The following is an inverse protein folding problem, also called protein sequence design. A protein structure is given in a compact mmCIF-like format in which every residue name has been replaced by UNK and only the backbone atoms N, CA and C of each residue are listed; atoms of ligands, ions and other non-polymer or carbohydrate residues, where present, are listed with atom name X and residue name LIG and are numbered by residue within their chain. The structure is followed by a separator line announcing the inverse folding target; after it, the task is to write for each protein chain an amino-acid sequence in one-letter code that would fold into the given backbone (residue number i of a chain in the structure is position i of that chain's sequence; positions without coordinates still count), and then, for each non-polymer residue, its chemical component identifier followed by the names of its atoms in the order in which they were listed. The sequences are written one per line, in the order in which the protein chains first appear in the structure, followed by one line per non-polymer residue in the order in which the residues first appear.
data_IF_043398883369
#
_entry.id   IF_043398883369
#
_cell.length_a   1.000
_cell.length_b   1.000
_cell.length_c   1.000
_cell.angle_alpha   90.00
_cell.angle_beta   90.00
_cell.angle_gamma   90.00
#
_symmetry.space_group_name_H-M   'P 1'
#
loop_
_entity.id
_entity.type
_entity.pdbx_description
1 polymer ?
#
# COMPACT_ATOMS: atom_id res chain seq x y z
N UNK A 1 30.76 31.27 -31.84
CA UNK A 1 31.53 29.35 -31.24
C UNK A 1 31.11 28.96 -30.09
N UNK A 2 30.54 27.68 -30.32
CA UNK A 2 30.08 26.67 -29.97
C UNK A 2 30.12 25.17 -30.19
N UNK A 3 31.00 24.48 -29.49
CA UNK A 3 32.02 23.25 -30.11
C UNK A 3 30.99 22.69 -29.56
N UNK A 4 30.23 21.35 -30.48
CA UNK A 4 29.29 20.44 -30.04
C UNK A 4 30.06 19.25 -30.17
N UNK A 5 30.46 18.57 -28.78
CA UNK A 5 31.07 17.49 -28.28
C UNK A 5 29.90 16.10 -28.69
N UNK A 6 30.42 15.43 -29.44
CA UNK A 6 29.67 13.95 -29.65
C UNK A 6 29.84 13.29 -28.92
N UNK A 7 28.56 12.18 -28.76
CA UNK A 7 28.54 10.94 -28.24
C UNK A 7 27.55 9.92 -29.04
N UNK A 8 28.33 9.56 -29.58
CA UNK A 8 27.98 7.99 -30.26
C UNK A 8 27.35 6.87 -29.42
N UNK A 9 26.40 6.28 -29.41
CA UNK A 9 25.79 5.10 -28.57
C UNK A 9 24.79 4.35 -29.55
N UNK A 10 25.65 3.21 -30.36
CA UNK A 10 25.29 1.56 -30.87
C UNK A 10 26.26 0.57 -31.22
N UNK A 11 26.01 0.11 -30.33
CA UNK A 11 26.63 -1.39 -30.43
C UNK A 11 26.78 -2.19 -29.32
N UNK A 12 26.04 -2.65 -28.97
CA UNK A 12 25.79 -3.79 -27.88
C UNK A 12 24.60 -4.48 -28.11
N UNK A 13 24.47 -5.09 -28.83
CA UNK A 13 23.71 -6.26 -28.70
C UNK A 13 24.41 -7.53 -28.89
N UNK A 14 24.45 -8.84 -28.05
CA UNK A 14 25.39 -9.90 -28.07
C UNK A 14 24.42 -10.81 -29.20
N UNK A 15 25.27 -11.31 -30.48
CA UNK A 15 24.67 -12.22 -31.42
C UNK A 15 24.58 -13.44 -31.08
N UNK A 16 23.56 -14.42 -31.41
CA UNK A 16 23.61 -15.45 -30.90
C UNK A 16 24.36 -16.86 -31.93
N UNK A 17 25.10 -17.18 -31.47
CA UNK A 17 25.64 -18.66 -32.00
C UNK A 17 27.03 -18.93 -30.96
N UNK A 18 26.71 -19.75 -30.12
CA UNK A 18 27.68 -21.27 -30.07
C UNK A 18 26.81 -22.18 -29.15
N UNK A 19 26.35 -22.92 -30.06
CA UNK A 19 25.38 -24.66 -29.21
C UNK A 19 27.05 -25.16 -29.06
N UNK A 20 27.17 -25.32 -27.54
CA UNK A 20 28.19 -26.27 -26.70
C UNK A 20 27.27 -26.97 -25.85
N UNK A 21 26.87 -28.43 -26.54
CA UNK A 21 26.27 -29.39 -25.55
C UNK A 21 27.54 -29.93 -24.47
N UNK A 22 27.05 -29.99 -23.47
CA UNK A 22 27.59 -30.83 -22.51
C UNK A 22 27.08 -31.88 -22.09
N UNK A 23 27.18 -32.78 -22.41
CA UNK A 23 27.03 -34.24 -22.24
C UNK A 23 25.95 -34.42 -21.09
N UNK A 24 24.89 -35.14 -21.14
CA UNK A 24 24.17 -35.58 -20.25
C UNK A 24 24.54 -36.59 -19.06
N UNK A 25 24.64 -36.04 -17.98
CA UNK A 25 25.09 -36.76 -16.74
C UNK A 25 24.04 -37.89 -16.63
N UNK A 26 24.63 -39.26 -16.69
CA UNK A 26 23.72 -40.13 -16.38
C UNK A 26 23.23 -40.51 -15.34
N UNK A 27 21.89 -41.28 -15.03
CA UNK A 27 21.46 -41.22 -13.62
C UNK A 27 22.02 -42.32 -13.02
N UNK A 28 22.69 -41.70 -11.46
CA UNK A 28 23.24 -42.76 -10.69
C UNK A 28 22.65 -43.78 -10.44
N UNK A 29 22.92 -44.98 -10.31
CA UNK A 29 22.35 -46.81 -10.35
C UNK A 29 21.51 -46.19 -8.54
N UNK A 30 20.11 -46.94 -8.58
CA UNK A 30 20.01 -46.86 -7.33
C UNK A 30 20.43 -47.87 -6.36
N UNK A 31 21.34 -47.48 -5.56
CA UNK A 31 21.51 -48.60 -4.32
C UNK A 31 20.32 -48.83 -3.36
N UNK A 32 20.00 -50.41 -3.97
CA UNK A 32 19.27 -51.01 -2.87
C UNK A 32 19.38 -51.06 -1.49
N UNK A 33 18.99 -50.13 -1.06
CA UNK A 33 18.76 -50.47 0.24
C UNK A 33 17.88 -51.92 1.07
N UNK A 34 18.85 -52.72 1.62
CA UNK A 34 17.87 -54.04 2.34
C UNK A 34 17.49 -53.21 3.31
N UNK A 35 16.90 -54.36 3.90
CA UNK A 35 15.45 -54.11 4.90
C UNK A 35 16.69 -53.53 6.11
N UNK A 36 16.40 -52.42 6.77
CA UNK A 36 16.68 -52.32 8.50
C UNK A 36 15.87 -53.13 9.17
N UNK A 37 16.39 -53.56 10.69
CA UNK A 37 15.79 -53.73 11.15
C UNK A 37 14.97 -53.29 12.46
N UNK A 38 13.32 -53.44 12.57
CA UNK A 38 12.63 -53.11 13.31
C UNK A 38 12.72 -52.46 14.98
N UNK A 39 12.57 -51.26 14.90
CA UNK A 39 13.16 -50.47 15.96
C UNK A 39 11.44 -50.93 17.20
N UNK A 40 11.75 -50.77 18.22
CA UNK A 40 10.34 -51.13 19.32
C UNK A 40 9.68 -50.14 19.25
N UNK A 41 8.71 -50.05 19.14
CA UNK A 41 7.74 -49.25 19.19
C UNK A 41 7.31 -48.63 20.12
N UNK A 42 6.92 -46.93 20.48
CA UNK A 42 6.42 -46.26 21.35
C UNK A 42 5.88 -46.64 22.85
N UNK A 43 6.48 -47.00 23.72
CA UNK A 43 5.39 -46.90 25.12
C UNK A 43 4.57 -45.77 25.38
N UNK A 44 3.44 -45.75 25.50
CA UNK A 44 2.94 -44.38 25.87
C UNK A 44 3.04 -44.68 27.37
N UNK A 45 3.97 -43.20 27.64
CA UNK A 45 3.89 -42.55 29.09
C UNK A 45 2.93 -41.80 29.30
N UNK A 46 1.73 -41.61 29.61
CA UNK A 46 0.83 -40.82 30.15
C UNK A 46 1.31 -40.13 31.51
N UNK A 47 2.38 -39.26 31.29
CA UNK A 47 2.18 -38.32 32.23
C UNK A 47 1.33 -37.22 32.79
N UNK A 48 0.62 -37.67 34.07
CA UNK A 48 -0.44 -36.70 34.54
C UNK A 48 -0.10 -35.55 35.12
N UNK A 49 -0.50 -34.11 34.45
CA UNK A 49 0.01 -33.17 35.50
C UNK A 49 -1.18 -32.35 35.71
N UNK A 50 -0.46 -31.96 37.07
CA UNK A 50 -1.64 -31.27 37.90
C UNK A 50 -2.56 -29.99 37.54
N UNK A 51 -3.79 -30.01 38.19
CA UNK A 51 -4.38 -28.85 37.43
C UNK A 51 -3.79 -27.46 37.68
N UNK A 52 -3.83 -26.70 36.66
CA UNK A 52 -3.66 -24.88 36.21
C UNK A 52 -5.35 -24.27 36.63
N UNK A 53 -5.29 -23.18 37.05
CA UNK A 53 -6.68 -22.13 37.22
C UNK A 53 -6.58 -22.07 36.34
N UNK A 54 -8.33 -22.08 36.01
CA UNK A 54 -8.90 -21.51 34.30
C UNK A 54 -8.57 -20.38 34.06
N UNK A 55 -7.79 -19.16 34.67
CA UNK A 55 -7.66 -17.91 33.82
C UNK A 55 -6.16 -18.04 32.96
N UNK A 56 -5.61 -18.96 32.88
CA UNK A 56 -4.71 -19.33 32.20
C UNK A 56 -4.75 -20.36 30.69
N UNK A 57 -5.61 -20.73 31.30
CA UNK A 57 -6.19 -22.06 30.00
C UNK A 57 -6.90 -21.38 29.25
N UNK A 58 -7.22 -19.97 29.11
CA UNK A 58 -7.96 -19.50 27.92
C UNK A 58 -6.53 -18.62 26.88
N UNK A 59 -5.73 -18.32 27.64
CA UNK A 59 -4.62 -17.33 27.15
C UNK A 59 -3.69 -18.88 26.69
N UNK A 60 -3.17 -19.54 26.80
CA UNK A 60 -2.69 -21.11 26.18
C UNK A 60 -3.67 -21.43 25.16
N UNK A 61 -5.51 -21.80 25.86
CA UNK A 61 -5.69 -22.57 24.25
C UNK A 61 -5.93 -21.61 22.90
N UNK A 62 -5.69 -20.59 22.88
CA UNK A 62 -5.39 -19.52 21.57
C UNK A 62 -3.85 -19.77 21.31
N UNK A 63 -2.67 -20.15 21.98
CA UNK A 63 -1.59 -20.42 21.05
C UNK A 63 -1.49 -21.78 21.25
N UNK A 64 -1.98 -22.84 21.77
CA UNK A 64 -1.39 -24.56 21.59
C UNK A 64 -1.54 -24.65 20.43
N UNK A 65 -2.66 -24.63 18.99
CA UNK A 65 -2.85 -25.08 17.61
C UNK A 65 -1.07 -24.31 17.15
N UNK A 66 -0.79 -23.75 17.93
CA UNK A 66 0.72 -22.88 16.79
C UNK A 66 2.10 -23.58 17.56
N UNK A 67 2.22 -24.00 18.22
CA UNK A 67 3.23 -24.60 18.97
C UNK A 67 3.19 -26.38 18.86
N UNK A 68 2.17 -27.39 18.97
CA UNK A 68 2.31 -28.40 18.63
C UNK A 68 2.52 -29.55 17.73
N UNK A 69 2.62 -28.82 16.48
CA UNK A 69 3.18 -29.28 15.38
C UNK A 69 4.43 -28.88 14.67
N UNK A 70 5.49 -29.58 15.37
CA UNK A 70 6.95 -29.20 14.86
C UNK A 70 7.26 -29.57 13.13
N UNK A 71 6.05 -30.42 12.85
CA UNK A 71 6.28 -31.53 10.90
C UNK A 71 5.81 -30.08 10.53
N UNK A 72 4.91 -29.38 10.70
CA UNK A 72 4.31 -28.00 9.89
C UNK A 72 5.07 -27.14 10.14
N UNK A 73 6.39 -27.07 10.48
CA UNK A 73 7.05 -26.03 10.46
C UNK A 73 8.12 -25.97 8.97
N UNK A 74 8.11 -26.45 8.44
CA UNK A 74 9.35 -26.90 7.68
C UNK A 74 8.60 -27.07 5.99
N UNK A 75 8.59 -25.60 5.56
CA UNK A 75 8.20 -25.82 4.42
C UNK A 75 9.42 -25.61 3.10
N UNK A 76 9.68 -27.04 2.52
CA UNK A 76 10.80 -27.76 1.71
C UNK A 76 11.73 -27.89 2.86
N UNK A 77 11.67 -28.67 3.40
CA UNK A 77 12.68 -30.29 4.37
C UNK A 77 13.47 -29.00 5.57
N UNK A 78 12.96 -28.35 5.93
CA UNK A 78 14.11 -27.41 6.73
C UNK A 78 15.22 -26.64 6.76
N UNK A 79 15.43 -26.52 5.17
CA UNK A 79 16.72 -25.57 4.60
C UNK A 79 16.91 -24.35 5.18
N UNK A 80 15.50 -23.70 5.10
CA UNK A 80 15.75 -22.07 5.72
C UNK A 80 15.34 -22.55 7.42
N UNK A 81 15.10 -23.07 7.64
CA UNK A 81 14.52 -22.90 9.33
C UNK A 81 13.51 -22.21 9.49
N UNK A 82 13.68 -21.08 10.80
CA UNK A 82 12.41 -20.55 11.35
C UNK A 82 11.98 -19.12 9.78
N UNK A 83 12.36 -19.10 8.72
CA UNK A 83 11.85 -18.18 7.52
C UNK A 83 10.96 -19.28 6.84
N UNK A 84 11.05 -20.62 6.50
CA UNK A 84 10.16 -21.67 6.43
C UNK A 84 8.74 -21.60 7.30
N UNK A 85 8.64 -21.40 8.11
CA UNK A 85 7.44 -21.45 9.52
C UNK A 85 6.00 -20.39 8.83
N UNK A 86 5.36 -21.02 9.49
CA UNK A 86 3.48 -20.72 9.00
C UNK A 86 3.96 -19.28 9.55
N UNK A 87 4.72 -19.09 10.80
CA UNK A 87 4.62 -17.83 11.55
C UNK A 87 4.92 -16.71 10.82
N UNK A 88 6.05 -16.87 9.71
CA UNK A 88 6.40 -15.85 8.89
C UNK A 88 5.49 -15.55 7.94
N UNK A 89 4.64 -16.45 7.52
CA UNK A 89 3.25 -16.73 6.11
C UNK A 89 2.30 -15.57 6.50
N UNK A 90 2.15 -15.38 8.02
CA UNK A 90 1.23 -14.68 8.80
C UNK A 90 1.68 -12.95 8.55
N UNK A 91 3.01 -12.95 8.82
CA UNK A 91 3.67 -11.57 8.47
C UNK A 91 3.13 -10.71 7.18
N UNK A 92 2.82 -11.37 6.14
CA UNK A 92 2.70 -11.11 4.79
C UNK A 92 0.99 -9.99 4.96
N UNK A 93 -0.32 -10.74 5.41
CA UNK A 93 -1.65 -10.78 5.53
C UNK A 93 -1.50 -9.29 6.92
N UNK A 94 -0.81 -9.11 7.58
CA UNK A 94 -1.25 -8.22 8.72
C UNK A 94 -0.58 -7.21 8.24
N UNK A 95 1.01 -6.97 7.52
CA UNK A 95 1.23 -6.13 6.72
C UNK A 95 0.76 -5.37 5.53
N UNK A 96 -0.06 -6.37 5.28
CA UNK A 96 -1.23 -5.63 3.72
C UNK A 96 -2.08 -4.94 4.30
N UNK A 97 -3.22 -5.52 5.82
CA UNK A 97 -4.04 -4.61 6.42
C UNK A 97 -3.49 -3.39 6.68
N UNK A 98 -2.57 -3.33 7.01
CA UNK A 98 -1.61 -1.86 8.20
C UNK A 98 -1.10 -1.32 6.87
N UNK A 99 -0.87 -1.81 5.60
CA UNK A 99 -0.81 -0.52 4.40
C UNK A 99 -2.24 -0.31 3.94
N UNK A 100 -2.79 -1.28 3.56
CA UNK A 100 -4.14 -0.64 3.11
C UNK A 100 -5.14 0.44 3.52
N UNK A 101 -4.83 0.58 5.11
CA UNK A 101 -4.98 1.12 6.13
C UNK A 101 -4.43 2.45 5.78
N UNK A 102 -3.27 2.50 5.65
CA UNK A 102 -2.38 3.67 5.60
C UNK A 102 -2.11 4.26 4.28
N UNK A 103 -2.54 3.67 3.73
CA UNK A 103 -3.16 4.06 2.03
C UNK A 103 -4.18 4.93 2.28
N UNK A 104 -5.54 4.42 2.65
CA UNK A 104 -6.37 5.23 3.25
C UNK A 104 -5.53 6.79 3.85
N UNK A 105 -5.44 6.56 4.84
CA UNK A 105 -4.87 7.83 5.77
C UNK A 105 -4.01 8.83 4.75
N UNK A 106 -3.01 8.05 3.82
CA UNK A 106 -2.08 9.18 3.13
C UNK A 106 -3.27 9.72 2.03
N UNK A 107 -4.34 9.03 1.47
CA UNK A 107 -5.69 9.35 0.56
C UNK A 107 -5.95 11.04 1.30
N UNK A 108 -6.44 10.90 2.81
CA UNK A 108 -6.84 11.48 3.13
C UNK A 108 -5.99 13.00 3.19
N UNK A 109 -4.65 12.54 3.45
CA UNK A 109 -3.65 13.62 3.33
C UNK A 109 -3.32 14.53 2.12
N UNK A 110 -3.61 13.89 1.21
CA UNK A 110 -3.49 14.52 0.11
C UNK A 110 -5.09 15.14 -0.64
N UNK A 111 -6.26 14.74 0.01
CA UNK A 111 -7.75 15.29 -0.05
C UNK A 111 -7.29 16.55 0.44
N UNK A 112 -6.47 16.84 1.93
CA UNK A 112 -6.71 17.82 2.58
C UNK A 112 -5.58 18.88 2.01
N UNK A 113 -4.45 18.25 1.20
CA UNK A 113 -4.01 19.64 0.44
C UNK A 113 -4.36 19.94 -0.97
N UNK A 114 -5.71 19.02 -1.72
CA UNK A 114 -6.09 19.13 -2.42
C UNK A 114 -7.12 20.30 -2.65
N UNK A 115 -8.06 20.33 -1.10
CA UNK A 115 -8.50 21.38 -0.64
C UNK A 115 -8.66 22.82 -0.31
N UNK A 116 -7.03 23.41 0.20
CA UNK A 116 -5.97 24.01 0.62
C UNK A 116 -6.16 25.15 -0.94
N UNK A 117 -5.61 24.21 -2.09
CA UNK A 117 -6.22 24.69 -3.59
C UNK A 117 -7.57 24.86 -4.04
N UNK A 118 -8.26 24.03 -3.96
CA UNK A 118 -9.68 24.58 -4.68
C UNK A 118 -10.35 26.04 -3.49
N UNK A 119 -10.87 25.88 -2.37
CA UNK A 119 -10.64 27.27 -1.97
C UNK A 119 -10.24 28.14 -1.83
N UNK A 120 -9.03 28.46 -2.20
CA UNK A 120 -8.33 29.44 -2.84
C UNK A 120 -9.40 29.82 -4.24
N UNK A 121 -9.32 28.90 -5.18
CA UNK A 121 -9.97 29.27 -6.43
C UNK A 121 -11.65 29.43 -5.84
N UNK A 122 -12.16 29.20 -4.90
CA UNK A 122 -13.76 29.70 -4.61
C UNK A 122 -13.58 30.96 -3.90
N UNK A 123 -12.91 31.28 -3.01
CA UNK A 123 -12.46 32.50 -3.03
C UNK A 123 -12.38 33.63 -3.92
N UNK A 124 -11.42 33.27 -4.85
CA UNK A 124 -11.29 34.02 -6.01
C UNK A 124 -12.30 34.36 -6.71
N UNK A 125 -13.14 33.74 -7.04
CA UNK A 125 -14.11 33.84 -7.84
C UNK A 125 -15.56 34.08 -6.94
N UNK A 126 -15.67 33.89 -5.92
CA UNK A 126 -16.73 34.64 -5.15
C UNK A 126 -16.19 36.13 -4.91
N UNK A 127 -14.55 36.54 -4.91
CA UNK A 127 -14.51 37.95 -4.61
C UNK A 127 -15.26 38.54 -5.99
N UNK A 128 -14.66 37.72 -7.30
CA UNK A 128 -15.65 38.43 -8.55
C UNK A 128 -16.76 38.82 -8.34
N UNK A 129 -17.49 37.80 -7.57
CA UNK A 129 -18.65 38.73 -8.26
C UNK A 129 -18.95 39.56 -6.71
N UNK A 130 -18.20 39.60 -5.99
CA UNK A 130 -18.45 41.35 -4.96
C UNK A 130 -18.53 42.66 -5.52
N UNK A 131 -17.46 43.08 -7.14
CA UNK A 131 -17.27 43.89 -7.74
C UNK A 131 -16.64 45.33 -6.94
N UNK A 132 -15.89 45.54 -7.65
CA UNK A 132 -15.23 46.86 -6.50
C UNK A 132 -16.07 47.79 -6.44
N UNK A 133 -16.28 48.39 -4.70
CA UNK A 133 -17.75 49.65 -4.89
C UNK A 133 -17.03 50.93 -5.87
N UNK A 134 -18.14 51.29 -6.44
CA UNK A 134 -17.86 52.48 -6.77
C UNK A 134 -17.00 53.86 -6.11
N UNK A 135 -15.96 54.85 -6.33
CA UNK A 135 -15.22 55.27 -5.85
C UNK A 135 -16.39 56.62 -5.45
N UNK A 136 -16.58 56.80 -4.11
CA UNK A 136 -17.84 57.32 -3.61
C UNK A 136 -17.21 58.64 -4.06
N UNK A 137 -18.10 59.39 -4.58
CA UNK A 137 -17.86 60.52 -4.44
C UNK A 137 -17.61 61.46 -3.36
N UNK A 138 -16.91 62.28 -3.54
CA UNK A 138 -16.39 63.21 -2.30
C UNK A 138 -17.75 63.73 -2.06
N UNK A 139 -18.82 63.87 -1.35
CA UNK A 139 -19.33 64.79 -0.42
C UNK A 139 -18.69 65.78 0.16
N UNK A 140 -18.40 67.04 -0.64
CA UNK A 140 -18.19 68.09 0.44
C UNK A 140 -19.38 68.77 0.75
N UNK A 141 -20.16 68.79 1.78
CA UNK A 141 -21.53 69.51 2.47
C UNK A 141 -21.57 68.81 3.82
N UNK A 142 -21.72 69.69 5.11
CA UNK A 142 -22.26 69.48 6.18
C UNK A 142 -23.59 68.98 6.42
N UNK A 143 -24.13 67.62 7.27
CA UNK A 143 -24.82 68.06 8.48
C UNK A 143 -24.92 66.83 9.14
N UNK A 144 -25.41 66.88 10.63
CA UNK A 144 -25.22 65.89 11.51
C UNK A 144 -26.60 64.97 11.30
N UNK A 145 -26.24 64.06 10.60
CA UNK A 145 -27.39 62.83 10.76
C UNK A 145 -26.75 61.79 11.23
N UNK A 146 -27.31 60.94 11.99
CA UNK A 146 -27.62 59.59 12.95
C UNK A 146 -26.42 58.96 12.24
N UNK A 147 -25.17 58.31 12.25
CA UNK A 147 -24.47 57.20 12.01
C UNK A 147 -25.22 56.49 11.06
N UNK A 148 -25.30 56.06 9.62
CA UNK A 148 -25.67 55.13 8.81
C UNK A 148 -25.25 53.65 9.95
N UNK A 149 -26.06 53.03 9.99
CA UNK A 149 -26.14 51.39 10.63
C UNK A 149 -24.88 50.89 9.71
N UNK A 150 -23.95 49.86 10.57
CA UNK A 150 -22.77 49.20 10.36
C UNK A 150 -23.70 48.39 8.91
N UNK A 151 -22.63 48.13 7.72
CA UNK A 151 -23.56 47.42 6.95
C UNK A 151 -23.09 46.17 7.03
N UNK A 152 -24.60 45.29 7.34
CA UNK A 152 -24.52 43.66 7.34
C UNK A 152 -23.62 43.21 6.73
N UNK A 153 -22.85 42.64 6.53
CA UNK A 153 -22.14 41.45 5.69
C UNK A 153 -22.62 40.59 5.10
N UNK A 154 -22.49 41.09 3.41
CA UNK A 154 -23.26 40.35 2.91
C UNK A 154 -23.17 38.65 2.92
N UNK A 155 -24.05 37.93 2.72
CA UNK A 155 -23.72 36.70 2.57
C UNK A 155 -22.69 35.93 1.53
N UNK A 156 -22.15 36.42 0.70
CA UNK A 156 -21.05 36.44 0.07
C UNK A 156 -19.87 37.12 0.83
N UNK A 157 -19.68 37.60 1.46
CA UNK A 157 -18.59 38.19 2.47
C UNK A 157 -18.42 37.35 3.19
N UNK A 158 -19.75 37.39 4.25
CA UNK A 158 -19.29 36.36 5.04
C UNK A 158 -18.80 35.24 4.70
N UNK A 159 -19.03 34.35 3.55
CA UNK A 159 -18.64 33.05 3.04
C UNK A 159 -17.05 33.19 2.97
N UNK A 160 -16.46 34.31 1.88
CA UNK A 160 -15.50 34.29 1.94
C UNK A 160 -14.82 34.79 3.22
N UNK A 161 -15.27 35.07 4.23
CA UNK A 161 -14.38 34.75 5.28
C UNK A 161 -14.16 33.75 6.45
N UNK A 162 -15.35 32.86 6.13
CA UNK A 162 -15.17 31.34 6.58
C UNK A 162 -14.22 30.73 5.72
N UNK A 163 -14.45 30.66 4.12
CA UNK A 163 -13.51 29.80 3.57
C UNK A 163 -11.75 31.00 4.08
N UNK A 164 -11.52 32.07 4.00
CA UNK A 164 -10.29 32.31 4.01
C UNK A 164 -9.87 31.64 5.31
N UNK A 165 -10.35 31.79 6.55
CA UNK A 165 -9.79 30.80 8.16
C UNK A 165 -10.07 29.70 7.85
N UNK A 166 -11.04 28.47 7.22
CA UNK A 166 -10.88 27.32 6.43
C UNK A 166 -9.55 26.89 6.24
N UNK A 167 -9.17 27.76 5.08
CA UNK A 167 -7.93 27.61 4.04
C UNK A 167 -6.63 27.93 5.34
N UNK A 168 -6.66 29.06 5.85
CA UNK A 168 -5.69 29.54 7.60
C UNK A 168 -5.73 27.79 7.96
N UNK A 169 -6.45 27.53 7.99
CA UNK A 169 -6.57 25.99 9.58
C UNK A 169 -5.76 25.56 8.88
N UNK A 170 -6.36 24.87 7.28
CA UNK A 170 -5.87 23.99 6.47
C UNK A 170 -4.26 24.17 6.03
N UNK A 171 -4.01 25.57 6.34
CA UNK A 171 -2.23 25.65 6.05
C UNK A 171 -1.42 25.23 7.58
N UNK A 172 -1.65 25.46 7.97
CA UNK A 172 -1.01 24.94 9.32
C UNK A 172 -1.00 23.55 9.80
N UNK A 173 -1.63 22.03 9.44
CA UNK A 173 -1.55 21.05 8.48
C UNK A 173 -0.52 20.34 7.98
N UNK A 174 0.17 21.45 7.60
CA UNK A 174 1.45 20.80 6.37
C UNK A 174 1.13 19.60 5.59
N UNK A 175 -0.18 19.36 5.14
CA UNK A 175 -0.80 18.25 4.41
C UNK A 175 0.39 17.68 3.18
N UNK A 176 0.90 18.94 2.20
CA UNK A 176 1.58 18.47 1.07
C UNK A 176 2.79 17.51 2.08
N UNK A 177 3.65 18.11 2.58
CA UNK A 177 4.47 17.45 3.34
C UNK A 177 4.26 16.36 4.18
N UNK A 178 2.91 16.29 4.72
CA UNK A 178 2.65 14.90 5.40
C UNK A 178 2.36 14.10 4.39
N UNK A 179 1.72 14.26 3.01
CA UNK A 179 1.02 13.24 1.97
C UNK A 179 2.25 13.13 1.45
N UNK A 180 3.25 13.94 1.08
CA UNK A 180 4.72 13.43 0.72
C UNK A 180 5.07 12.15 1.39
N UNK A 181 5.32 12.77 2.68
CA UNK A 181 6.34 11.40 3.82
C UNK A 181 5.58 10.12 3.59
N UNK A 182 4.36 10.49 4.28
CA UNK A 182 3.17 9.23 4.23
C UNK A 182 3.46 8.76 2.64
N UNK A 183 3.31 9.01 1.56
CA UNK A 183 3.81 8.22 -0.06
C UNK A 183 4.96 7.47 -0.03
N UNK A 184 5.96 8.29 0.44
CA UNK A 184 7.35 8.05 0.18
C UNK A 184 7.70 6.99 1.28
N UNK A 185 6.82 6.89 2.53
CA UNK A 185 6.61 5.48 3.15
C UNK A 185 5.98 4.54 2.74
N UNK A 186 5.04 4.58 2.42
CA UNK A 186 4.10 3.34 1.61
C UNK A 186 4.55 2.68 0.73
N UNK A 187 5.50 3.61 -0.14
CA UNK A 187 6.39 3.42 -1.35
C UNK A 187 7.45 2.11 -1.11
N UNK A 188 8.28 2.60 -0.09
CA UNK A 188 8.86 2.25 0.40
C UNK A 188 8.99 0.54 1.32
N UNK A 189 7.77 0.35 2.13
CA UNK A 189 7.81 -0.73 2.74
C UNK A 189 6.70 -1.33 1.65
N UNK A 190 5.53 -1.02 0.80
CA UNK A 190 4.96 -1.60 0.11
C UNK A 190 6.04 -2.54 -1.12
N UNK A 191 6.62 -1.60 -1.46
CA UNK A 191 7.63 -2.54 -2.60
C UNK A 191 8.51 -3.47 -2.13
N UNK A 192 9.19 -3.39 -0.61
CA UNK A 192 9.53 -4.04 0.18
C UNK A 192 8.81 -5.61 0.26
N UNK A 193 7.72 -5.21 1.05
CA UNK A 193 6.82 -6.51 1.01
C UNK A 193 6.63 -7.10 -0.28
N UNK A 194 5.88 -6.20 -1.35
CA UNK A 194 5.75 -6.86 -2.33
C UNK A 194 7.13 -8.07 -3.34
N UNK A 195 8.27 -7.79 -2.92
CA UNK A 195 9.37 -8.48 -3.37
C UNK A 195 9.69 -9.34 -2.64
N UNK A 196 9.90 -8.86 -0.86
CA UNK A 196 9.84 -9.84 0.21
C UNK A 196 8.70 -11.11 0.03
N UNK A 197 7.34 -10.62 0.14
CA UNK A 197 6.59 -11.90 0.22
C UNK A 197 6.54 -12.81 -1.16
N UNK A 198 7.03 -12.48 -2.31
CA UNK A 198 7.56 -13.45 -3.44
C UNK A 198 8.52 -14.48 -3.16
N UNK A 199 9.69 -13.42 -2.45
CA UNK A 199 10.93 -14.56 -1.98
C UNK A 199 10.70 -15.56 -0.81
N UNK A 200 9.79 -14.71 -0.25
CA UNK A 200 9.29 -15.62 1.39
C UNK A 200 8.86 -17.34 0.79
N UNK A 201 7.26 -16.89 -0.09
CA UNK A 201 6.86 -18.27 -0.93
C UNK A 201 7.80 -18.98 -2.15
N UNK A 202 9.23 -18.39 -2.42
CA UNK A 202 10.16 -19.05 -3.18
C UNK A 202 10.71 -19.81 -1.82
N UNK A 203 11.63 -19.17 -1.20
CA UNK A 203 12.17 -20.11 -0.04
C UNK A 203 11.49 -21.18 0.76
N UNK A 204 10.09 -21.39 0.52
CA UNK A 204 9.31 -21.75 1.33
C UNK A 204 8.65 -23.56 0.50
N UNK A 205 8.96 -22.78 -0.88
CA UNK A 205 8.38 -24.08 -1.77
C UNK A 205 9.37 -24.17 -2.95
N UNK A 206 10.33 -23.54 -3.06
CA UNK A 206 11.04 -23.72 -4.67
C UNK A 206 10.78 -23.11 -6.01
N UNK A 207 9.27 -22.55 -5.35
CA UNK A 207 8.57 -21.71 -6.99
C UNK A 207 7.88 -20.84 -6.53
N UNK A 208 7.47 -19.81 -7.93
CA UNK A 208 5.89 -18.95 -7.25
C UNK A 208 5.29 -19.19 -7.83
N UNK A 209 3.77 -19.06 -7.36
CA UNK A 209 2.53 -19.58 -8.03
C UNK A 209 1.64 -18.48 -8.37
N UNK A 210 1.66 -18.16 -9.82
CA UNK A 210 1.33 -17.21 -10.26
C UNK A 210 -0.38 -17.17 -10.38
N UNK A 211 -0.68 -15.87 -9.75
CA UNK A 211 -2.34 -16.01 -9.68
C UNK A 211 -3.13 -15.02 -9.65
N UNK A 212 -3.86 -14.71 -9.75
CA UNK A 212 -4.70 -13.33 -9.56
C UNK A 212 -4.11 -12.71 -8.71
N UNK A 213 -4.23 -12.46 -6.87
CA UNK A 213 -3.85 -12.44 -6.07
C UNK A 213 -2.20 -11.29 -6.44
N UNK A 214 -1.44 -12.21 -6.54
CA UNK A 214 0.43 -12.36 -7.12
C UNK A 214 0.21 -11.18 -8.21
N UNK A 215 -0.49 -11.61 -9.17
CA UNK A 215 -0.63 -10.19 -10.24
C UNK A 215 -1.15 -9.15 -10.05
N UNK A 216 -2.53 -8.62 -9.19
CA UNK A 216 -2.65 -7.78 -8.50
C UNK A 216 -1.97 -7.18 -7.58
N UNK A 217 -1.18 -8.14 -7.14
CA UNK A 217 -0.17 -7.14 -5.68
C UNK A 217 0.93 -6.87 -6.79
N UNK A 218 1.74 -7.08 -8.21
CA UNK A 218 2.36 -6.63 -8.79
C UNK A 218 1.92 -5.36 -9.10
N UNK A 219 0.96 -5.31 -9.82
CA UNK A 219 -0.04 -4.23 -10.76
C UNK A 219 -0.12 -3.24 -9.25
N UNK A 220 -0.37 -3.06 -8.35
CA UNK A 220 -0.21 -2.15 -7.38
C UNK A 220 0.90 -1.34 -7.37
N UNK A 221 2.05 -2.43 -7.11
CA UNK A 221 3.36 -2.16 -6.76
C UNK A 221 3.69 -1.51 -8.44
N UNK A 222 3.64 -1.37 -9.36
CA UNK A 222 3.81 -0.78 -10.71
C UNK A 222 2.97 0.47 -10.33
N UNK A 223 1.32 0.59 -10.07
CA UNK A 223 0.61 2.04 -10.13
C UNK A 223 1.15 2.31 -8.92
N UNK A 224 2.06 2.32 -7.61
CA UNK A 224 2.64 3.36 -7.04
C UNK A 224 3.99 3.92 -7.38
N UNK A 225 4.27 3.24 -8.21
CA UNK A 225 5.87 3.35 -8.91
C UNK A 225 5.67 4.85 -9.64
N UNK A 226 4.17 4.07 -10.85
CA UNK A 226 3.78 5.18 -12.11
C UNK A 226 3.10 6.55 -10.89
N UNK A 227 2.53 6.71 -9.51
CA UNK A 227 2.05 7.43 -9.14
C UNK A 227 2.87 8.52 -8.81
N UNK A 228 4.21 7.71 -8.34
CA UNK A 228 5.70 8.51 -7.41
C UNK A 228 6.05 9.51 -9.00
N UNK A 229 6.21 8.77 -9.65
CA UNK A 229 6.70 9.22 -10.96
C UNK A 229 6.22 10.88 -11.23
N UNK A 230 5.19 11.13 -11.55
CA UNK A 230 3.98 12.06 -11.49
C UNK A 230 4.41 13.27 -10.13
N UNK A 231 5.29 13.21 -9.61
CA UNK A 231 5.28 14.26 -8.34
C UNK A 231 6.02 15.09 -8.75
N UNK A 232 6.98 14.97 -9.30
CA UNK A 232 7.53 16.55 -10.20
C UNK A 232 6.81 17.45 -10.93
N UNK A 233 6.21 16.82 -11.70
CA UNK A 233 5.20 17.27 -12.99
C UNK A 233 4.17 17.67 -11.81
N UNK A 234 3.62 17.62 -11.06
CA UNK A 234 2.58 17.87 -9.94
C UNK A 234 3.44 19.20 -9.03
N UNK A 235 4.72 19.20 -8.78
CA UNK A 235 4.95 20.33 -8.42
C UNK A 235 5.07 21.43 -9.33
N UNK A 236 5.36 21.30 -10.38
CA UNK A 236 5.25 22.36 -11.45
C UNK A 236 3.90 22.65 -11.26
N UNK A 237 2.93 22.24 -10.78
CA UNK A 237 1.62 22.80 -11.42
C UNK A 237 0.79 22.21 -12.14
N UNK A 238 1.00 21.06 -12.90
CA UNK A 238 0.44 20.14 -13.65
C UNK A 238 -0.59 19.63 -13.42
N UNK A 239 -2.15 19.65 -14.08
CA UNK A 239 -3.10 19.30 -13.26
C UNK A 239 -3.24 18.00 -13.89
N UNK A 240 -2.71 17.85 -15.29
CA UNK A 240 -2.98 16.44 -15.66
C UNK A 240 -2.18 15.53 -15.03
N UNK A 241 -1.45 15.68 -14.44
CA UNK A 241 -0.41 14.80 -13.84
C UNK A 241 -1.29 14.27 -11.93
N UNK A 242 -1.68 15.44 -11.80
CA UNK A 242 -2.21 15.71 -10.25
C UNK A 242 -3.88 14.82 -10.23
N UNK A 243 -4.71 14.73 -11.54
CA UNK A 243 -5.68 14.13 -11.93
C UNK A 243 -5.22 12.09 -12.35
N UNK A 244 -4.08 12.75 -12.76
CA UNK A 244 -3.37 11.03 -13.25
C UNK A 244 -3.02 10.45 -11.96
N UNK A 245 -2.61 10.81 -11.17
CA UNK A 245 -1.95 10.20 -9.59
C UNK A 245 -3.12 10.29 -8.61
N UNK A 246 -4.02 10.78 -8.90
CA UNK A 246 -5.68 10.87 -8.29
C UNK A 246 -6.42 9.40 -8.74
N UNK A 247 -6.20 9.48 -9.90
CA UNK A 247 -6.89 7.90 -10.65
C UNK A 247 -6.01 6.82 -10.49
N UNK A 248 -5.02 7.08 -10.60
CA UNK A 248 -4.13 5.77 -10.05
C UNK A 248 -3.99 5.06 -8.82
N UNK A 249 -3.74 6.36 -7.98
CA UNK A 249 -4.36 5.95 -6.24
C UNK A 249 -5.79 5.54 -5.92
N UNK A 250 -6.59 6.25 -6.54
CA UNK A 250 -8.09 5.22 -6.65
C UNK A 250 -7.90 3.79 -7.00
N UNK A 251 -7.67 3.59 -8.22
CA UNK A 251 -7.73 2.02 -8.91
C UNK A 251 -7.14 1.56 -8.06
N UNK A 252 -5.43 2.24 -7.55
CA UNK A 252 -4.84 0.88 -6.51
C UNK A 252 -5.59 0.67 -5.29
N UNK A 253 -6.38 1.74 -4.36
CA UNK A 253 -7.44 1.28 -3.39
C UNK A 253 -8.31 0.36 -3.87
N UNK A 254 -8.60 0.32 -5.02
CA UNK A 254 -9.48 -0.55 -5.34
C UNK A 254 -9.22 -1.86 -5.59
N UNK A 255 -7.89 -1.86 -6.06
CA UNK A 255 -7.26 -3.39 -6.68
C UNK A 255 -6.87 -4.02 -5.04
N UNK A 256 -6.69 -2.62 -3.89
CA UNK A 256 -6.27 -3.22 -2.31
C UNK A 256 -7.80 -3.88 -2.03
N UNK A 257 -8.94 -3.36 -2.20
CA UNK A 257 -9.79 -3.76 -1.72
C UNK A 257 -10.55 -5.06 -2.48
N UNK A 258 -10.08 -5.32 -3.63
CA UNK A 258 -10.31 -6.56 -4.28
C UNK A 258 -9.77 -7.63 -4.08
N UNK A 259 -8.49 -7.18 -2.98
CA UNK A 259 -8.05 -8.31 -2.74
C UNK A 259 -8.32 -9.18 -1.17
N UNK A 260 -9.22 -8.03 -0.58
CA UNK A 260 -9.32 -8.53 0.50
C UNK A 260 -10.30 -9.93 0.62
N UNK A 261 -11.62 -10.42 0.00
CA UNK A 261 -12.15 -11.43 -0.24
C UNK A 261 -11.13 -12.68 -1.07
N UNK A 262 -10.38 -12.24 -1.52
CA UNK A 262 -9.59 -13.05 -1.98
C UNK A 262 -8.22 -13.83 -0.93
N UNK A 263 -8.18 -12.91 -0.18
CA UNK A 263 -7.12 -13.50 1.21
C UNK A 263 -8.46 -14.62 2.08
N UNK A 264 -8.85 -13.89 2.66
CA UNK A 264 -9.83 -14.97 3.36
C UNK A 264 -10.05 -15.76 2.94
N UNK A 265 -10.61 -16.02 1.38
CA UNK A 265 -10.85 -17.51 0.76
C UNK A 265 -9.69 -18.43 0.38
N UNK A 266 -8.49 -17.77 0.81
CA UNK A 266 -7.24 -18.87 0.68
C UNK A 266 -6.59 -18.78 2.36
N UNK A 267 -6.97 -18.39 3.27
CA UNK A 267 -6.64 -17.96 4.65
C UNK A 267 -7.54 -19.32 5.54
N UNK A 268 -8.86 -19.69 4.76
CA UNK A 268 -9.55 -20.75 5.54
C UNK A 268 -10.47 -20.31 6.28
N UNK A 269 -10.92 -18.85 6.69
CA UNK A 269 -11.82 -18.07 7.53
C UNK A 269 -12.94 -18.28 6.70
N UNK A 270 -13.71 -19.33 6.43
CA UNK A 270 -15.29 -19.01 5.87
C UNK A 270 -16.19 -18.36 6.82
N UNK A 271 -16.79 -17.03 6.10
CA UNK A 271 -17.95 -16.60 6.30
C UNK A 271 -18.37 -16.47 5.07
N UNK A 272 -19.10 -17.56 4.89
CA UNK A 272 -20.70 -17.28 3.69
C UNK A 272 -20.92 -16.98 2.65
N UNK A 273 -19.53 -16.80 1.23
CA UNK A 273 -19.51 -16.67 -0.05
C UNK A 273 -19.17 -17.97 -0.62
N UNK A 274 -20.59 -18.58 -0.87
CA UNK A 274 -19.98 -19.51 -2.33
C UNK A 274 -19.63 -18.68 -4.01
N UNK A 275 -18.87 -18.83 -4.23
CA UNK A 275 -19.17 -19.33 -5.58
C UNK A 275 -17.49 -19.45 -6.61
N UNK A 276 -17.62 -20.95 -7.44
CA UNK A 276 -16.32 -20.88 -8.26
C UNK A 276 -15.32 -21.29 -7.85
N UNK A 277 -14.57 -22.63 -7.48
CA UNK A 277 -13.54 -22.57 -7.83
C UNK A 277 -13.25 -24.38 -7.10
N UNK A 278 -14.26 -25.21 -7.06
CA UNK A 278 -13.97 -26.49 -7.03
C UNK A 278 -13.72 -27.60 -8.62
N UNK A 279 -12.63 -27.23 -9.02
CA UNK A 279 -12.21 -28.68 -10.02
C UNK A 279 -10.81 -28.30 -10.80
N UNK A 280 -9.71 -27.83 -10.19
CA UNK A 280 -8.47 -28.74 -10.63
C UNK A 280 -7.12 -28.73 -9.96
#
# INVERSE_FOLDING_TARGET
MATTATLGLLNLLPNPSSASSKPFLKPQPRRHLGPLPSAPGPKHLLLIAPPLPATAAAAVAFSLPLFLNPQDALAVGGEFGILEGRTFALVHPVVMGSLFVYTLWAGYLGWQWRRVRTIQNEINELKKQVAPAAPTPVATGADGGPPPPPPTPSPIEAKIQQLTEERKALLKGSYRERHFNAGSILLAFGVLEAVGGCLNTWFRTGKLFPGPHLFAGAGITVLWALAAALVPAMQKGNETARNLHIALNGLNVLLFVWQIPTAERKAGLRLGWRCCCTNQ
#
